data_IF_806943312801
#
_entry.id   IF_806943312801
#
_cell.length_a   1.000
_cell.length_b   1.000
_cell.length_c   1.000
_cell.angle_alpha   90.00
_cell.angle_beta   90.00
_cell.angle_gamma   90.00
#
_symmetry.space_group_name_H-M   'P 1'
#
loop_
_entity.id
_entity.type
_entity.pdbx_description
1 polymer ?
#
# COMPACT_ATOMS: atom_id res chain seq x y z
N UNK A 1 -0.83 -5.24 -17.77
CA UNK A 1 -1.78 -4.83 -17.01
C UNK A 1 -2.15 -4.45 -18.12
N UNK A 2 -3.40 -4.50 -18.64
CA UNK A 2 -4.84 -3.72 -19.63
C UNK A 2 -4.98 -2.62 -18.62
N UNK A 3 -5.14 -1.78 -20.07
CA UNK A 3 -6.09 -0.47 -19.72
C UNK A 3 -7.25 -0.27 -20.25
N UNK A 4 -8.40 0.11 -19.73
CA UNK A 4 -9.36 0.58 -20.46
C UNK A 4 -9.95 1.98 -19.77
N UNK A 5 -10.18 2.92 -21.39
CA UNK A 5 -10.48 4.21 -21.58
C UNK A 5 -11.67 4.45 -21.26
N UNK A 6 -12.16 5.37 -20.34
CA UNK A 6 -13.62 5.50 -20.96
C UNK A 6 -13.62 6.40 -20.60
N UNK A 7 -14.35 7.42 -22.14
CA UNK A 7 -14.77 9.10 -22.13
C UNK A 7 -16.12 8.94 -22.10
N UNK A 8 -16.64 9.64 -21.39
CA UNK A 8 -18.21 9.66 -21.41
C UNK A 8 -19.02 8.28 -21.72
N UNK A 9 -19.72 8.10 -23.13
CA UNK A 9 -20.40 6.79 -23.30
C UNK A 9 -19.29 6.01 -24.37
N UNK A 10 -18.02 6.17 -24.43
CA UNK A 10 -17.70 5.72 -25.11
C UNK A 10 -16.53 4.66 -24.64
N UNK A 11 -16.23 3.68 -24.54
CA UNK A 11 -15.21 2.30 -24.03
C UNK A 11 -14.46 2.14 -24.83
N UNK A 12 -13.12 2.45 -24.69
CA UNK A 12 -12.07 1.20 -25.77
C UNK A 12 -11.85 -0.12 -25.47
N UNK A 13 -12.09 -0.76 -25.38
CA UNK A 13 -12.07 -1.98 -25.20
C UNK A 13 -11.07 -3.23 -25.82
N UNK A 14 -10.52 -2.48 -26.71
CA UNK A 14 -9.09 -3.63 -27.94
C UNK A 14 -8.72 -3.93 -26.97
N UNK A 15 -7.51 -3.75 -26.78
CA UNK A 15 -6.93 -4.23 -25.86
C UNK A 15 -7.02 -4.89 -24.91
N UNK A 16 -8.00 -5.04 -23.88
CA UNK A 16 -8.81 -6.10 -22.93
C UNK A 16 -9.42 -7.14 -23.59
N UNK A 17 -10.16 -7.12 -25.01
CA UNK A 17 -10.82 -7.82 -25.77
C UNK A 17 -9.46 -8.66 -26.59
N UNK A 18 -8.16 -8.32 -26.75
CA UNK A 18 -6.80 -9.07 -27.66
C UNK A 18 -6.18 -9.78 -26.31
N UNK A 19 -6.15 -9.54 -25.09
CA UNK A 19 -6.02 -10.20 -23.93
C UNK A 19 -7.03 -11.05 -23.74
N UNK A 20 -8.07 -10.77 -23.24
CA UNK A 20 -8.74 -12.10 -23.46
C UNK A 20 -8.67 -13.31 -24.03
N UNK A 21 -8.62 -12.99 -25.51
CA UNK A 21 -8.45 -13.66 -26.56
C UNK A 21 -7.38 -14.62 -26.43
N UNK A 22 -6.43 -14.61 -25.79
CA UNK A 22 -4.75 -14.95 -25.49
C UNK A 22 -5.45 -16.35 -24.20
N UNK A 23 -6.49 -16.14 -23.69
CA UNK A 23 -6.97 -17.30 -22.78
C UNK A 23 -8.11 -18.51 -22.86
N UNK A 24 -7.76 -19.79 -22.37
CA UNK A 24 -8.47 -20.91 -22.77
C UNK A 24 -9.90 -20.65 -22.97
N UNK A 25 -10.85 -21.34 -22.88
CA UNK A 25 -12.38 -20.98 -22.85
C UNK A 25 -12.70 -21.57 -21.15
N UNK A 26 -13.44 -20.66 -21.06
CA UNK A 26 -14.19 -20.50 -19.06
C UNK A 26 -14.75 -19.70 -19.01
N UNK A 27 -14.89 -19.61 -17.39
CA UNK A 27 -15.48 -18.49 -16.53
C UNK A 27 -14.02 -17.82 -15.94
N UNK A 28 -13.70 -16.45 -16.39
CA UNK A 28 -13.13 -15.73 -15.40
C UNK A 28 -13.59 -14.48 -14.94
N UNK A 29 -13.48 -14.38 -13.39
CA UNK A 29 -13.76 -13.00 -12.31
C UNK A 29 -12.49 -12.00 -13.32
N UNK A 30 -13.25 -10.98 -13.48
CA UNK A 30 -12.59 -9.32 -14.14
C UNK A 30 -12.55 -8.64 -12.71
N UNK A 31 -11.50 -8.13 -12.60
CA UNK A 31 -11.58 -6.76 -11.44
C UNK A 31 -10.89 -5.42 -11.89
N UNK A 32 -12.12 -4.38 -12.00
CA UNK A 32 -11.78 -3.00 -12.57
C UNK A 32 -11.24 -2.34 -11.48
N UNK A 33 -9.88 -1.33 -11.53
CA UNK A 33 -9.16 -0.13 -10.69
C UNK A 33 -9.19 0.87 -11.46
N UNK A 34 -9.46 2.45 -10.85
CA UNK A 34 -9.32 3.67 -11.23
C UNK A 34 -7.79 2.88 -11.54
N UNK A 35 -7.13 4.01 -12.46
CA UNK A 35 -5.94 3.98 -12.76
C UNK A 35 -5.17 5.23 -11.54
N UNK A 36 -4.22 4.36 -10.92
CA UNK A 36 -3.35 5.30 -10.05
C UNK A 36 -3.58 4.74 -8.49
N UNK A 37 -5.30 4.23 -8.45
CA UNK A 37 -5.77 3.99 -7.57
C UNK A 37 -5.04 2.74 -6.32
N UNK A 38 -4.24 2.02 -7.03
CA UNK A 38 -3.69 0.50 -6.36
C UNK A 38 -2.72 1.14 -5.50
N UNK A 39 -2.21 0.76 -4.93
CA UNK A 39 -0.80 0.86 -3.93
C UNK A 39 0.26 0.13 -4.85
N UNK A 40 1.17 0.82 -4.94
CA UNK A 40 2.80 0.79 -5.58
C UNK A 40 3.06 -0.61 -5.25
N UNK A 41 3.61 -1.74 -5.98
CA UNK A 41 4.79 -2.90 -4.98
C UNK A 41 6.31 -1.91 -4.52
N UNK A 42 6.78 -0.51 -4.44
CA UNK A 42 7.64 -0.29 -4.05
C UNK A 42 7.26 0.07 -2.68
N UNK A 43 5.63 0.44 -2.43
CA UNK A 43 4.73 0.57 -0.86
C UNK A 43 4.73 -0.29 -0.18
N UNK A 44 4.48 -1.28 -0.98
CA UNK A 44 4.50 -3.10 -0.65
C UNK A 44 5.73 -3.79 0.16
N UNK A 45 6.39 -3.57 -0.51
CA UNK A 45 8.14 -3.67 -0.09
C UNK A 45 8.95 -2.61 0.75
N UNK A 46 8.29 -1.64 1.19
CA UNK A 46 8.85 -0.90 1.96
C UNK A 46 8.02 -1.31 3.58
N UNK A 47 7.00 -1.75 3.54
CA UNK A 47 6.23 -2.32 4.36
C UNK A 47 6.87 -3.44 5.17
N UNK A 48 6.57 -4.31 4.24
CA UNK A 48 7.00 -5.57 4.70
C UNK A 48 8.55 -5.91 4.73
N UNK A 49 9.38 -5.08 3.97
CA UNK A 49 10.91 -4.87 4.25
C UNK A 49 11.90 -3.82 5.49
N UNK A 50 10.95 -2.76 5.24
CA UNK A 50 12.01 -2.51 6.10
C UNK A 50 11.01 -2.15 7.50
N UNK A 51 9.24 -1.69 7.52
CA UNK A 51 9.04 -1.05 8.59
C UNK A 51 8.62 -2.22 9.74
N UNK A 52 7.69 -3.48 8.74
CA UNK A 52 7.75 -4.62 10.10
C UNK A 52 8.76 -5.32 10.17
N UNK A 53 9.87 -5.29 10.02
CA UNK A 53 11.32 -5.73 10.33
C UNK A 53 11.50 -4.69 11.74
N UNK A 54 11.78 -3.52 11.95
CA UNK A 54 12.15 -2.89 12.36
C UNK A 54 11.44 -2.28 13.47
N UNK A 55 9.71 -2.38 13.27
CA UNK A 55 8.73 -2.84 14.72
C UNK A 55 8.63 -4.18 15.36
N UNK A 56 8.94 -4.65 14.39
CA UNK A 56 9.48 -6.03 15.09
C UNK A 56 10.42 -5.99 15.90
N UNK A 57 11.47 -5.75 15.76
CA UNK A 57 12.81 -5.70 17.36
C UNK A 57 12.05 -4.50 18.23
N UNK A 58 11.31 -3.51 17.67
CA UNK A 58 11.02 -2.11 18.68
C UNK A 58 10.23 -2.93 19.53
N UNK A 59 8.91 -3.60 19.07
CA UNK A 59 8.09 -4.45 20.07
C UNK A 59 9.04 -5.37 20.56
N UNK A 60 9.83 -6.50 20.37
CA UNK A 60 10.40 -7.01 21.41
C UNK A 60 11.10 -6.56 22.14
N UNK A 61 12.09 -5.12 21.85
CA UNK A 61 12.56 -4.68 23.50
C UNK A 61 11.82 -4.17 23.99
N UNK A 62 10.61 -3.48 23.79
CA UNK A 62 9.50 -3.43 25.14
C UNK A 62 8.70 -4.58 25.43
N UNK A 63 8.89 -6.18 25.63
CA UNK A 63 8.49 -7.05 25.84
C UNK A 63 7.25 -7.74 25.01
N UNK A 64 7.13 -7.18 24.21
CA UNK A 64 6.31 -8.09 22.69
C UNK A 64 7.15 -9.47 22.85
N UNK A 65 6.14 -10.71 22.57
CA UNK A 65 6.58 -12.02 22.33
C UNK A 65 6.55 -12.32 20.85
N UNK A 66 6.44 -11.36 19.63
CA UNK A 66 6.24 -11.39 18.32
C UNK A 66 7.67 -11.85 17.92
N UNK A 67 7.67 -12.54 16.98
CA UNK A 67 8.12 -13.27 16.61
C UNK A 67 8.89 -13.31 14.90
N UNK A 68 7.72 -13.03 13.98
CA UNK A 68 7.41 -12.63 12.59
C UNK A 68 6.36 -11.93 12.81
N UNK A 69 7.30 -11.02 11.10
CA UNK A 69 6.52 -9.74 10.89
C UNK A 69 4.70 -9.44 9.94
N UNK A 70 4.48 -11.30 9.98
CA UNK A 70 3.53 -11.38 9.93
C UNK A 70 2.74 -10.86 11.18
N UNK A 71 3.05 -11.52 12.27
CA UNK A 71 2.52 -11.21 13.64
C UNK A 71 2.38 -9.45 13.97
N UNK A 72 3.52 -9.03 13.42
CA UNK A 72 3.38 -7.40 13.55
C UNK A 72 2.53 -6.79 12.20
N UNK A 73 2.44 -7.30 11.60
CA UNK A 73 1.06 -7.06 10.46
C UNK A 73 -0.18 -7.19 11.10
N UNK A 74 -0.06 -8.08 11.80
CA UNK A 74 -1.89 -7.76 12.47
C UNK A 74 -1.84 -7.20 13.86
N UNK A 75 -0.58 -6.98 14.18
CA UNK A 75 -0.98 -6.04 15.71
C UNK A 75 -1.31 -4.56 14.74
N UNK A 76 -0.58 -4.18 13.68
CA UNK A 76 -0.71 -2.98 12.99
C UNK A 76 -2.61 -3.14 12.21
N UNK A 77 -2.81 -4.12 11.90
CA UNK A 77 -4.16 -3.85 11.66
C UNK A 77 -5.08 -3.88 12.56
N UNK A 78 -4.95 -4.07 13.70
CA UNK A 78 -5.78 -4.50 14.96
C UNK A 78 -5.82 -3.32 15.46
N UNK A 79 -4.50 -2.16 15.68
CA UNK A 79 -4.24 -1.26 16.23
C UNK A 79 -4.69 0.19 15.33
N UNK A 80 -4.58 -0.08 13.95
CA UNK A 80 -4.24 1.22 13.32
C UNK A 80 -5.45 1.44 12.38
N UNK A 81 -6.31 0.14 12.65
CA UNK A 81 -7.11 -0.17 11.34
C UNK A 81 -8.78 0.95 12.14
N UNK A 82 -8.60 2.57 11.84
CA UNK A 82 -9.99 2.92 11.99
C UNK A 82 -10.07 4.02 11.89
N UNK A 83 -10.38 5.49 12.01
CA UNK A 83 -10.67 6.30 11.43
C UNK A 83 -9.35 7.45 11.80
N UNK A 84 -9.04 8.19 11.16
CA UNK A 84 -7.68 8.65 11.52
C UNK A 84 -8.20 10.32 10.98
N UNK A 85 -7.66 11.07 12.00
CA UNK A 85 -7.81 12.58 11.63
C UNK A 85 -6.41 12.50 11.37
N UNK A 86 -5.97 13.89 10.11
CA UNK A 86 -5.01 14.41 10.02
C UNK A 86 -4.77 15.58 10.26
N UNK A 87 -4.67 16.26 11.72
CA UNK A 87 -4.01 17.30 12.22
C UNK A 87 -3.47 18.35 11.36
N UNK A 88 -2.95 17.89 10.55
CA UNK A 88 -2.24 19.51 9.78
C UNK A 88 -3.60 19.64 8.43
N UNK A 89 -4.22 19.07 8.01
CA UNK A 89 -5.16 19.16 6.61
C UNK A 89 -6.72 19.20 7.32
N UNK A 90 -7.16 18.29 8.56
CA UNK A 90 -8.06 18.75 9.28
C UNK A 90 -8.81 17.00 8.83
N UNK A 91 -8.30 16.60 7.37
CA UNK A 91 -8.85 15.57 6.94
C UNK A 91 -8.92 14.50 7.75
N UNK A 92 -10.40 13.42 7.55
CA UNK A 92 -10.20 12.51 7.80
C UNK A 92 -10.40 11.60 7.05
N UNK A 93 -9.72 10.15 7.51
CA UNK A 93 -9.31 9.09 6.90
C UNK A 93 -9.57 7.54 7.45
N UNK A 94 -10.51 7.22 6.52
CA UNK A 94 -11.05 5.63 7.22
C UNK A 94 -9.97 4.53 6.80
N UNK A 95 -9.59 4.20 7.31
CA UNK A 95 -8.48 2.96 7.13
C UNK A 95 -9.22 1.69 7.60
N UNK A 96 -9.10 0.89 6.49
CA UNK A 96 -9.92 -0.24 6.33
C UNK A 96 -8.90 -1.35 7.37
N UNK A 97 -9.19 -2.36 7.66
CA UNK A 97 -8.33 -3.08 8.60
C UNK A 97 -8.18 -4.25 7.02
N UNK A 98 -7.98 -4.31 6.09
CA UNK A 98 -7.47 -5.48 5.48
C UNK A 98 -6.38 -4.41 4.73
N UNK A 99 -5.38 -4.51 4.35
CA UNK A 99 -3.88 -3.83 3.60
C UNK A 99 -4.09 -4.03 2.15
N UNK A 100 -5.05 -5.03 1.63
CA UNK A 100 -5.57 -5.04 0.14
C UNK A 100 -6.56 -4.70 -0.18
N UNK A 101 -7.35 -4.06 0.84
CA UNK A 101 -8.12 -2.69 0.29
C UNK A 101 -7.99 -1.44 0.04
N UNK A 102 -6.63 -0.70 0.47
CA UNK A 102 -5.94 0.34 0.56
C UNK A 102 -5.50 0.52 -0.61
N UNK A 103 -5.74 2.00 -0.99
CA UNK A 103 -5.17 2.51 -2.29
C UNK A 103 -3.89 3.33 -2.20
N UNK A 104 -3.63 3.79 -2.74
CA UNK A 104 -2.67 4.37 -2.62
C UNK A 104 -1.85 5.59 -1.57
N UNK A 105 -3.26 5.84 -1.45
CA UNK A 105 -3.76 7.26 -0.47
C UNK A 105 -3.55 7.03 1.03
N UNK A 106 -4.58 6.00 0.77
CA UNK A 106 -5.25 5.38 2.12
C UNK A 106 -3.97 4.64 2.92
N UNK A 107 -3.43 3.63 2.43
CA UNK A 107 -1.63 3.46 2.11
C UNK A 107 -0.93 4.20 2.57
N UNK A 108 -0.26 5.13 2.27
CA UNK A 108 0.74 6.04 2.56
C UNK A 108 0.26 6.22 3.67
N UNK A 109 -1.16 7.03 4.42
CA UNK A 109 -1.09 7.30 5.58
C UNK A 109 -1.15 6.05 6.39
N UNK A 110 -1.32 4.96 6.52
CA UNK A 110 -1.23 3.87 7.35
C UNK A 110 0.14 3.74 7.20
N UNK A 111 1.16 4.38 6.58
CA UNK A 111 2.26 4.04 6.55
C UNK A 111 2.69 5.11 7.64
N UNK A 112 2.15 6.46 7.50
CA UNK A 112 2.55 7.74 8.75
C UNK A 112 1.78 7.30 9.30
N UNK A 113 1.05 6.77 10.04
CA UNK A 113 0.38 6.40 11.40
C UNK A 113 1.60 5.34 11.99
N UNK A 114 1.62 4.31 11.65
CA UNK A 114 2.61 3.48 12.33
C UNK A 114 4.25 4.12 12.65
N UNK A 115 4.44 5.38 11.63
CA UNK A 115 5.80 5.71 11.87
C UNK A 115 5.74 6.48 13.04
N UNK A 116 5.00 7.27 13.20
CA UNK A 116 3.92 8.56 14.39
C UNK A 116 4.47 7.71 15.43
N UNK A 117 3.64 6.62 15.49
CA UNK A 117 3.37 5.78 16.57
C UNK A 117 4.71 5.13 16.84
N UNK A 118 5.45 4.68 16.50
CA UNK A 118 6.77 3.83 16.51
C UNK A 118 7.59 5.06 17.03
N UNK A 119 7.99 6.66 16.66
CA UNK A 119 8.71 7.34 17.25
C UNK A 119 8.17 7.99 18.56
N UNK A 120 7.12 7.45 18.34
CA UNK A 120 6.53 8.53 19.94
C UNK A 120 5.86 7.16 20.99
N UNK A 121 5.84 6.43 20.55
CA UNK A 121 5.25 5.10 21.75
C UNK A 121 6.85 4.31 22.13
N UNK A 122 7.62 3.66 21.15
CA UNK A 122 8.84 2.59 21.17
C UNK A 122 10.20 3.39 20.70
N UNK A 123 9.70 5.00 20.69
CA UNK A 123 11.60 5.35 19.99
C UNK A 123 12.05 4.99 19.22
N UNK A 124 11.20 4.15 17.85
CA UNK A 124 12.08 3.96 17.19
C UNK A 124 11.64 4.86 15.67
N UNK A 125 12.64 5.17 15.12
CA UNK A 125 12.79 6.26 14.03
C UNK A 125 12.77 5.16 13.17
N UNK A 126 11.41 5.17 11.41
CA UNK A 126 11.63 4.56 10.79
C UNK A 126 11.57 5.20 9.57
N UNK A 127 12.87 4.76 8.88
CA UNK A 127 13.70 5.70 7.59
C UNK A 127 12.51 6.23 6.47
N UNK A 128 12.91 7.19 5.65
CA UNK A 128 11.57 7.09 4.66
C UNK A 128 11.78 6.71 3.51
N UNK A 129 11.03 6.20 2.79
CA UNK A 129 11.07 5.31 2.01
C UNK A 129 11.91 5.62 0.63
N UNK A 130 12.60 4.65 0.71
CA UNK A 130 13.62 4.55 -0.57
C UNK A 130 13.23 3.92 -1.85
N UNK A 131 11.90 5.02 -2.25
CA UNK A 131 11.24 4.06 -3.85
C UNK A 131 12.44 4.37 -4.85
N UNK A 132 12.38 3.53 -5.59
CA UNK A 132 13.08 3.62 -6.84
C UNK A 132 12.28 4.97 -7.25
N UNK A 133 12.98 5.71 -8.00
CA UNK A 133 12.42 6.99 -9.07
C UNK A 133 12.44 6.68 -10.48
N UNK A 134 11.22 6.04 -10.67
CA UNK A 134 11.29 5.48 -12.04
C UNK A 134 11.20 6.61 -13.40
N UNK A 135 10.38 7.55 -12.93
CA UNK A 135 10.50 8.73 -13.79
C UNK A 135 11.63 9.28 -13.87
N UNK A 136 12.97 9.25 -12.57
CA UNK A 136 14.13 10.16 -12.63
C UNK A 136 15.34 8.74 -13.39
N UNK A 137 15.05 7.78 -13.13
CA UNK A 137 15.92 6.83 -13.98
C UNK A 137 15.43 6.72 -15.34
N UNK A 138 14.20 7.13 -15.66
CA UNK A 138 14.03 7.03 -17.47
C UNK A 138 14.50 8.39 -17.77
N UNK A 139 13.92 9.38 -16.99
CA UNK A 139 14.37 10.29 -17.36
C UNK A 139 16.13 10.76 -17.80
N UNK A 140 16.70 10.07 -16.72
CA UNK A 140 18.25 10.21 -16.75
C UNK A 140 19.00 9.20 -17.28
N UNK A 141 18.78 8.53 -18.52
CA UNK A 141 19.01 7.62 -19.25
C UNK A 141 20.33 8.66 -20.43
N UNK A 142 21.26 8.43 -19.78
CA UNK A 142 22.41 9.56 -20.63
C UNK A 142 23.60 9.24 -20.42
#
# INVERSE_FOLDING_TARGET
MVKIEKTGTDTDLTEFLCELAGYPPGTYQVTIYPVGALRSGEQNSYLWGVVYPLLLEGLKDIGYAYTTTQEVHEFCKRTFSDRYVNYHSGEIIDIPDSTKEMDRKTFATYLQVIREWSLNYIGIEIPDPQYKNNERTDIMPQ
#
